data_IF_675337660845
#
_entry.id   IF_675337660845
#
_cell.length_a   1.000
_cell.length_b   1.000
_cell.length_c   1.000
_cell.angle_alpha   90.00
_cell.angle_beta   90.00
_cell.angle_gamma   90.00
#
_symmetry.space_group_name_H-M   'P 1'
#
loop_
_entity.id
_entity.type
_entity.pdbx_description
1 polymer ?
#
# COMPACT_ATOMS: atom_id res chain seq x y z
N UNK A 1 -24.52 -22.80 -7.46
CA UNK A 1 -22.90 -23.74 -8.20
C UNK A 1 -22.01 -23.40 -6.76
N UNK A 2 -21.79 -23.78 -6.19
CA UNK A 2 -20.14 -23.82 -5.41
C UNK A 2 -19.15 -23.91 -6.22
N UNK A 3 -18.43 -23.07 -6.70
CA UNK A 3 -17.29 -23.17 -6.94
C UNK A 3 -16.15 -23.84 -6.22
N UNK A 4 -15.46 -24.98 -6.56
CA UNK A 4 -14.25 -25.32 -5.71
C UNK A 4 -13.19 -24.31 -5.39
N UNK A 5 -13.28 -24.05 -4.10
CA UNK A 5 -12.33 -23.52 -3.55
C UNK A 5 -10.80 -24.26 -3.56
N UNK A 6 -10.15 -24.77 -4.40
CA UNK A 6 -8.99 -24.71 -4.09
C UNK A 6 -8.47 -24.57 -3.57
N UNK A 7 -7.72 -24.87 -2.28
CA UNK A 7 -7.37 -23.85 -1.09
C UNK A 7 -5.64 -23.44 -1.97
N UNK A 8 -5.74 -22.61 -2.32
CA UNK A 8 -4.72 -21.79 -3.10
C UNK A 8 -4.26 -21.31 -1.37
N UNK A 9 -2.63 -21.51 -2.00
CA UNK A 9 -2.00 -20.75 -0.85
C UNK A 9 -1.74 -19.18 -1.15
N UNK A 10 -1.80 -18.48 0.32
CA UNK A 10 -2.27 -16.70 -0.38
C UNK A 10 -0.90 -16.38 1.14
N UNK A 11 0.08 -15.38 0.94
CA UNK A 11 0.90 -14.80 1.88
C UNK A 11 -0.39 -13.33 1.89
N UNK A 12 -0.33 -12.64 2.95
CA UNK A 12 -0.74 -11.52 3.52
C UNK A 12 0.55 -10.93 3.88
N UNK A 13 1.31 -9.65 3.79
CA UNK A 13 1.85 -8.71 4.14
C UNK A 13 1.40 -7.07 4.41
N UNK A 14 1.42 -7.04 5.97
CA UNK A 14 1.02 -5.66 5.76
C UNK A 14 2.30 -4.79 6.04
N UNK A 15 2.06 -3.53 5.60
CA UNK A 15 3.20 -2.15 5.27
C UNK A 15 2.77 -1.30 6.13
N UNK A 16 3.75 -0.14 6.51
CA UNK A 16 3.89 1.01 6.40
C UNK A 16 4.69 1.61 5.29
N UNK A 17 4.16 3.21 4.31
CA UNK A 17 5.32 3.76 3.88
C UNK A 17 5.14 4.67 3.80
N UNK A 18 6.28 5.34 4.33
CA UNK A 18 6.53 6.93 4.87
C UNK A 18 7.36 7.41 4.15
N UNK A 19 7.44 8.20 3.20
CA UNK A 19 8.63 9.25 2.11
C UNK A 19 7.90 10.68 2.18
N UNK A 20 8.79 11.45 1.68
CA UNK A 20 8.98 12.96 1.25
C UNK A 20 9.40 12.62 -0.43
N UNK A 21 8.05 13.17 -1.14
CA UNK A 21 8.48 13.75 -2.23
C UNK A 21 9.53 14.45 -2.62
N UNK A 22 10.47 14.88 -3.52
CA UNK A 22 10.45 15.73 -4.07
C UNK A 22 10.49 16.67 -4.72
N UNK A 23 8.95 17.63 -4.06
CA UNK A 23 8.70 18.78 -4.44
C UNK A 23 8.63 19.91 -4.02
N UNK A 24 8.87 21.14 -4.34
CA UNK A 24 8.74 22.35 -3.81
C UNK A 24 8.36 22.25 -1.74
N UNK A 25 7.51 21.60 -1.75
CA UNK A 25 6.33 21.91 -0.38
C UNK A 25 7.09 20.53 0.17
N UNK A 26 7.91 19.90 -0.14
CA UNK A 26 7.75 18.45 0.35
C UNK A 26 7.31 17.78 1.13
N UNK A 27 6.00 17.50 0.60
CA UNK A 27 4.89 16.58 1.15
C UNK A 27 5.32 15.53 1.17
N UNK A 28 4.81 15.29 2.26
CA UNK A 28 5.02 13.61 3.56
C UNK A 28 3.88 12.64 2.95
N UNK A 29 4.32 11.51 2.58
CA UNK A 29 3.27 10.27 2.13
C UNK A 29 3.55 9.73 3.47
N UNK A 30 2.28 9.21 4.11
CA UNK A 30 2.06 8.31 4.60
C UNK A 30 0.84 7.38 4.54
N UNK A 31 1.29 6.01 4.54
CA UNK A 31 0.16 5.17 4.09
C UNK A 31 0.51 3.95 4.61
N UNK A 32 -0.55 3.51 5.20
CA UNK A 32 -0.66 1.94 5.93
C UNK A 32 -1.38 1.11 4.68
N UNK A 33 -0.58 0.27 4.37
CA UNK A 33 -1.66 -0.89 3.65
C UNK A 33 -1.36 -2.43 4.04
N UNK A 34 -2.26 -3.39 3.01
CA UNK A 34 -1.49 -4.62 2.80
C UNK A 34 -1.69 -5.17 1.69
N UNK A 35 -0.58 -6.33 1.36
CA UNK A 35 -0.54 -7.02 -0.11
C UNK A 35 -1.06 -8.24 -0.14
N UNK A 36 -1.86 -8.38 -0.81
CA UNK A 36 -2.13 -10.39 -0.91
C UNK A 36 -1.34 -10.49 -2.08
N UNK A 37 -0.69 -11.73 -2.00
CA UNK A 37 -0.25 -12.55 -2.60
C UNK A 37 -0.65 -13.68 -3.17
N UNK A 38 -1.52 -14.32 -3.96
CA UNK A 38 -1.94 -15.44 -4.41
C UNK A 38 -0.76 -16.21 -5.35
N UNK A 39 -0.23 -17.70 -4.65
CA UNK A 39 0.55 -18.70 -4.94
C UNK A 39 -0.10 -19.93 -5.89
N UNK A 40 0.68 -19.74 -6.25
CA UNK A 40 0.60 -21.48 -7.42
C UNK A 40 1.02 -22.83 -6.97
N UNK A 41 0.96 -24.01 -7.39
CA UNK A 41 1.43 -25.15 -6.65
C UNK A 41 3.15 -25.13 -7.04
N UNK A 42 3.86 -24.53 -7.25
CA UNK A 42 5.19 -24.07 -7.07
C UNK A 42 5.45 -23.16 -6.71
N UNK A 43 4.79 -22.36 -5.67
CA UNK A 43 4.90 -21.46 -4.72
C UNK A 43 5.27 -20.41 -5.40
N UNK A 44 4.80 -20.08 -6.97
CA UNK A 44 5.34 -18.61 -7.32
C UNK A 44 3.79 -17.96 -7.23
N UNK A 45 4.77 -16.32 -7.34
CA UNK A 45 3.55 -15.20 -6.85
C UNK A 45 2.51 -15.36 -8.73
N UNK A 46 1.64 -15.36 -8.55
CA UNK A 46 0.73 -15.10 -9.58
C UNK A 46 -0.15 -14.29 -9.90
N UNK A 47 -0.83 -13.83 -8.65
CA UNK A 47 -1.62 -12.56 -8.31
C UNK A 47 -0.53 -11.56 -7.55
N UNK A 48 -1.08 -10.42 -7.71
CA UNK A 48 -0.29 -9.10 -6.79
C UNK A 48 -1.63 -8.29 -6.33
N UNK A 49 -2.54 -8.17 -5.06
CA UNK A 49 -3.37 -7.33 -4.64
C UNK A 49 -2.34 -6.13 -3.92
N UNK A 50 -3.21 -4.71 -3.90
CA UNK A 50 -2.66 -3.86 -3.27
C UNK A 50 -4.20 -3.39 -2.07
N UNK A 51 -4.03 -3.31 -1.39
CA UNK A 51 -5.12 -2.31 -0.60
C UNK A 51 -4.70 -1.44 0.23
N UNK A 52 -4.94 -0.38 0.31
CA UNK A 52 -4.20 0.86 1.15
C UNK A 52 -5.45 1.15 2.10
N UNK A 53 -5.03 1.35 3.52
CA UNK A 53 -6.10 1.46 4.10
C UNK A 53 -6.76 3.28 3.86
N UNK A 54 -6.41 4.04 3.05
CA UNK A 54 -6.57 5.27 2.60
C UNK A 54 -7.68 5.09 1.33
N UNK A 55 -8.20 5.70 1.20
CA UNK A 55 -9.18 6.12 -0.46
C UNK A 55 -7.73 6.87 -1.16
N UNK A 56 -7.90 6.63 -2.50
CA UNK A 56 -7.24 7.29 -3.70
C UNK A 56 -7.25 8.74 -3.53
N UNK A 57 -8.44 9.40 -3.33
CA UNK A 57 -8.60 10.82 -2.74
C UNK A 57 -7.58 11.30 -1.58
N UNK A 58 -7.61 10.65 -0.62
CA UNK A 58 -6.61 10.92 0.34
C UNK A 58 -5.26 11.18 0.26
N UNK A 59 -5.04 9.84 -0.65
CA UNK A 59 -3.41 9.50 -1.37
C UNK A 59 -3.05 10.76 -1.95
N UNK A 60 -4.14 11.33 -3.02
CA UNK A 60 -3.74 12.49 -4.00
C UNK A 60 -3.66 13.73 -3.06
N UNK A 61 -4.84 14.13 -1.87
CA UNK A 61 -4.18 15.23 -0.68
C UNK A 61 -3.13 15.30 -0.32
N UNK A 62 -2.57 13.93 0.00
CA UNK A 62 -0.81 14.19 0.22
C UNK A 62 -0.30 14.43 -0.07
N UNK A 63 -0.15 14.58 -1.62
CA UNK A 63 0.82 15.13 -2.30
C UNK A 63 0.58 16.47 -2.22
N UNK A 64 -0.51 17.04 -2.43
CA UNK A 64 -0.79 18.23 -2.55
C UNK A 64 -0.38 19.25 -1.29
N UNK A 65 -0.40 18.30 -0.09
CA UNK A 65 -0.26 19.08 1.37
C UNK A 65 1.31 19.26 1.90
N UNK A 66 1.08 20.59 1.98
CA UNK A 66 3.21 20.83 2.32
C UNK A 66 3.10 19.76 3.42
N UNK A 67 4.34 19.63 3.91
CA UNK A 67 4.70 18.92 4.93
C UNK A 67 4.81 20.23 5.97
N UNK A 68 4.15 20.01 7.46
CA UNK A 68 4.33 20.36 8.52
C UNK A 68 5.81 20.24 9.01
N UNK A 69 6.67 20.48 7.87
CA UNK A 69 8.25 20.30 8.93
C UNK A 69 8.09 21.49 10.58
N UNK A 70 8.26 20.95 11.30
CA UNK A 70 8.34 21.96 12.54
C UNK A 70 9.56 22.07 12.10
N UNK A 71 10.63 23.62 12.70
CA UNK A 71 11.77 23.45 12.61
C UNK A 71 12.20 22.58 13.53
N UNK A 72 12.81 21.68 13.48
CA UNK A 72 13.41 20.57 15.10
C UNK A 72 14.05 21.88 15.62
N UNK A 73 13.64 22.31 16.80
CA UNK A 73 13.90 22.64 17.58
C UNK A 73 15.00 22.37 18.91
#
# INVERSE_FOLDING_TARGET
>A
MQGLDSEKDFIVASWKLRTYLRLPWKPLISVDGRTIYDLDEEFRIVRHVERWNISALEAIIQIFTPSSERPDR
#
